data_IF_955876800600
#
_entry.id   IF_955876800600
#
_cell.length_a   1.000
_cell.length_b   1.000
_cell.length_c   1.000
_cell.angle_alpha   90.00
_cell.angle_beta   90.00
_cell.angle_gamma   90.00
#
_symmetry.space_group_name_H-M   'P 1'
#
loop_
_entity.id
_entity.type
_entity.pdbx_description
1 polymer ?
#
# COMPACT_ATOMS: atom_id res chain seq x y z
N UNK A 1 5.22 16.09 -35.92
CA UNK A 1 5.91 14.94 -34.95
C UNK A 1 5.31 15.02 -34.09
N UNK A 2 4.56 13.81 -33.36
CA UNK A 2 3.65 13.13 -32.43
C UNK A 2 4.68 12.85 -31.39
N UNK A 3 5.18 13.92 -30.32
CA UNK A 3 5.36 13.54 -29.00
C UNK A 3 4.92 12.20 -28.22
N UNK A 4 5.95 11.19 -28.91
CA UNK A 4 5.42 9.82 -28.13
C UNK A 4 5.22 9.99 -26.38
N UNK A 5 4.03 9.91 -25.91
CA UNK A 5 3.75 9.60 -25.03
C UNK A 5 4.79 8.86 -23.93
N UNK A 6 5.53 9.77 -22.98
CA UNK A 6 6.56 9.65 -21.92
C UNK A 6 5.27 8.20 -21.27
N UNK A 7 6.27 7.28 -21.51
CA UNK A 7 5.50 6.01 -20.78
C UNK A 7 6.06 6.33 -19.27
N UNK A 8 5.14 6.11 -18.11
CA UNK A 8 5.39 6.61 -16.61
C UNK A 8 6.35 4.77 -16.41
N UNK A 9 6.98 5.56 -15.26
CA UNK A 9 8.00 4.34 -14.70
C UNK A 9 7.18 3.13 -14.28
N UNK A 10 6.29 3.18 -13.57
CA UNK A 10 5.40 1.91 -12.90
C UNK A 10 5.24 1.25 -13.97
N UNK A 11 5.31 1.49 -15.39
CA UNK A 11 4.97 0.79 -16.71
C UNK A 11 6.26 0.30 -17.61
N UNK A 12 7.47 0.81 -17.18
CA UNK A 12 8.62 0.75 -17.50
C UNK A 12 8.76 -0.61 -17.28
N UNK A 13 8.52 -1.68 -17.36
CA UNK A 13 8.86 -3.21 -16.91
C UNK A 13 8.61 -3.66 -18.32
N UNK A 14 9.46 -5.26 -18.56
CA UNK A 14 9.04 -5.89 -19.53
C UNK A 14 7.99 -6.59 -19.31
N UNK A 15 7.75 -7.39 -20.23
CA UNK A 15 6.88 -8.82 -20.52
C UNK A 15 6.86 -9.75 -19.08
N UNK A 16 8.08 -9.69 -18.41
CA UNK A 16 7.85 -11.04 -17.84
C UNK A 16 7.59 -10.29 -15.96
N UNK A 17 7.76 -8.66 -16.03
CA UNK A 17 6.79 -7.52 -14.68
C UNK A 17 8.54 -7.05 -14.61
N UNK A 18 9.68 -7.34 -15.04
CA UNK A 18 11.22 -6.92 -14.29
C UNK A 18 11.18 -5.57 -14.93
N UNK A 19 12.22 -4.49 -13.80
CA UNK A 19 12.53 -3.22 -14.56
C UNK A 19 14.07 -3.37 -14.44
N UNK A 20 14.45 -2.63 -15.40
CA UNK A 20 15.70 -2.93 -15.85
C UNK A 20 16.42 -4.37 -15.29
N UNK A 21 15.57 -4.87 -16.24
CA UNK A 21 15.98 -6.43 -16.11
C UNK A 21 16.59 -7.43 -14.87
N UNK A 22 16.55 -7.09 -13.64
CA UNK A 22 16.83 -7.33 -12.43
C UNK A 22 15.72 -7.24 -11.91
N UNK A 23 14.77 -6.40 -11.33
CA UNK A 23 14.20 -5.83 -10.27
C UNK A 23 12.89 -6.38 -10.57
N UNK A 24 11.79 -6.70 -9.76
CA UNK A 24 10.44 -7.12 -9.90
C UNK A 24 10.06 -8.50 -10.75
N UNK A 25 9.24 -8.69 -11.16
CA UNK A 25 8.85 -9.78 -11.96
C UNK A 25 7.58 -10.66 -11.19
N UNK A 26 6.42 -11.68 -11.85
CA UNK A 26 5.65 -12.54 -11.05
C UNK A 26 5.77 -13.82 -10.70
N UNK A 27 7.40 -14.26 -10.33
CA UNK A 27 7.57 -15.37 -9.31
C UNK A 27 6.59 -16.03 -8.38
N UNK A 28 5.24 -16.29 -8.98
CA UNK A 28 4.12 -17.33 -8.09
C UNK A 28 3.80 -18.40 -8.22
N UNK A 29 3.19 -19.21 -7.24
CA UNK A 29 2.62 -20.41 -7.77
C UNK A 29 2.07 -20.77 -8.78
N UNK A 30 1.22 -21.62 -9.29
CA UNK A 30 0.39 -21.25 -10.52
C UNK A 30 -0.73 -21.06 -10.01
N UNK A 31 -1.33 -21.20 -8.93
CA UNK A 31 -2.54 -21.08 -7.98
C UNK A 31 -2.94 -19.48 -7.92
N UNK A 32 -1.42 -19.07 -7.94
CA UNK A 32 -1.58 -17.24 -7.62
C UNK A 32 -1.96 -16.60 -9.15
N UNK A 33 -1.65 -17.11 -10.29
CA UNK A 33 -1.70 -16.59 -11.44
C UNK A 33 -2.93 -15.80 -12.21
N UNK A 34 -4.34 -16.97 -11.87
CA UNK A 34 -5.06 -16.28 -12.45
C UNK A 34 -5.89 -14.70 -10.95
N UNK A 35 -5.61 -15.36 -9.97
CA UNK A 35 -6.10 -13.88 -9.25
C UNK A 35 -5.44 -12.98 -9.22
N UNK A 36 -3.50 -13.12 -9.79
CA UNK A 36 -2.67 -11.65 -10.09
C UNK A 36 -3.75 -11.22 -11.22
N UNK A 37 -3.87 -12.00 -12.44
CA UNK A 37 -4.27 -11.70 -13.76
C UNK A 37 -5.51 -10.56 -13.79
N UNK A 38 -6.50 -11.02 -12.72
CA UNK A 38 -7.60 -10.29 -12.23
C UNK A 38 -7.58 -9.27 -11.56
N UNK A 39 -6.73 -9.32 -10.74
CA UNK A 39 -5.94 -7.94 -9.82
C UNK A 39 -5.13 -7.24 -11.09
N UNK A 40 -4.29 -7.31 -12.06
CA UNK A 40 -3.64 -6.64 -12.87
C UNK A 40 -4.67 -6.05 -13.79
N UNK A 41 -6.02 -6.74 -14.35
CA UNK A 41 -6.79 -5.96 -15.51
C UNK A 41 -7.56 -5.41 -14.65
N UNK A 42 -8.09 -5.56 -13.64
CA UNK A 42 -9.26 -4.49 -12.79
C UNK A 42 -8.67 -3.32 -11.96
N UNK A 43 -7.03 -3.28 -12.15
CA UNK A 43 -5.96 -2.01 -11.49
C UNK A 43 -5.74 -1.72 -12.87
N UNK A 44 -5.61 -1.61 -14.11
CA UNK A 44 -4.83 -1.07 -15.53
C UNK A 44 -6.41 -0.37 -16.12
N UNK A 45 -7.64 -0.95 -15.61
CA UNK A 45 -8.78 -0.74 -16.20
C UNK A 45 -9.43 0.46 -15.33
N UNK A 46 -8.92 0.34 -14.05
CA UNK A 46 -9.75 1.43 -12.87
C UNK A 46 -8.78 2.63 -12.57
N UNK A 47 -7.10 2.57 -12.85
CA UNK A 47 -6.08 3.65 -12.34
C UNK A 47 -6.67 4.63 -14.01
N UNK A 48 -7.08 4.36 -15.04
CA UNK A 48 -7.50 5.89 -16.05
C UNK A 48 -8.78 5.93 -16.03
N UNK A 49 -9.66 5.23 -15.22
CA UNK A 49 -10.85 5.43 -15.32
C UNK A 49 -11.38 6.96 -14.32
N UNK A 50 -12.02 8.03 -14.85
CA UNK A 50 -12.18 9.79 -14.39
C UNK A 50 -13.17 9.06 -12.72
N UNK A 51 -14.30 8.48 -12.80
CA UNK A 51 -15.06 8.36 -11.65
C UNK A 51 -14.50 7.54 -10.73
N UNK A 52 -13.39 6.49 -10.88
CA UNK A 52 -12.54 5.97 -9.90
C UNK A 52 -11.64 7.05 -9.40
N UNK A 53 -10.40 7.64 -10.09
CA UNK A 53 -9.64 8.57 -10.00
C UNK A 53 -10.29 9.51 -8.69
N UNK A 54 -11.59 10.29 -9.48
CA UNK A 54 -12.16 11.48 -8.52
C UNK A 54 -12.38 10.75 -7.16
N UNK A 55 -13.25 9.03 -6.89
CA UNK A 55 -13.06 8.53 -5.84
C UNK A 55 -12.37 8.36 -4.62
N UNK A 56 -11.07 7.82 -5.45
CA UNK A 56 -9.69 8.02 -4.86
C UNK A 56 -9.92 9.24 -4.45
N UNK A 57 -9.48 10.09 -4.86
CA UNK A 57 -8.91 11.93 -4.14
C UNK A 57 -9.80 12.37 -3.50
N UNK A 58 -11.01 11.89 -3.71
CA UNK A 58 -12.18 12.19 -2.05
C UNK A 58 -11.89 11.90 -0.86
N UNK A 59 -11.64 10.72 -1.08
CA UNK A 59 -10.96 9.78 0.33
C UNK A 59 -9.48 10.37 0.47
N UNK A 60 -8.75 10.63 -0.17
CA UNK A 60 -7.44 11.32 -0.32
C UNK A 60 -7.95 12.69 0.45
N UNK A 61 -8.32 13.76 -0.06
CA UNK A 61 -8.58 14.82 0.46
C UNK A 61 -9.66 14.51 2.02
N UNK A 62 -10.30 13.95 1.68
CA UNK A 62 -11.22 14.32 3.10
C UNK A 62 -11.40 13.15 4.40
N UNK A 63 -10.54 12.07 3.93
CA UNK A 63 -10.04 11.31 4.38
C UNK A 63 -8.59 10.88 5.41
N UNK A 64 -7.81 10.84 4.25
CA UNK A 64 -6.40 10.54 4.56
C UNK A 64 -5.75 12.33 4.94
N UNK A 65 -5.94 13.58 4.61
CA UNK A 65 -5.67 14.67 4.72
C UNK A 65 -4.88 14.97 3.71
N UNK A 66 -4.44 15.00 2.25
CA UNK A 66 -4.08 15.18 1.76
C UNK A 66 -4.61 16.99 0.72
N UNK A 67 -4.00 17.51 0.57
CA UNK A 67 -2.49 17.65 0.67
C UNK A 67 -1.72 17.54 1.99
N UNK A 68 -1.14 17.08 2.30
CA UNK A 68 0.18 17.17 3.81
C UNK A 68 1.11 18.56 3.90
N UNK A 69 1.35 19.12 4.70
CA UNK A 69 2.40 20.15 4.98
C UNK A 69 3.56 19.75 4.14
N UNK A 70 3.74 20.77 3.94
CA UNK A 70 5.51 21.26 3.13
C UNK A 70 5.76 22.63 4.22
N UNK A 71 7.05 22.08 4.17
CA UNK A 71 7.50 23.07 5.67
C UNK A 71 9.15 23.52 5.51
N UNK A 72 9.47 24.56 5.70
CA UNK A 72 11.12 25.10 5.57
C UNK A 72 11.73 24.70 6.69
N UNK A 73 13.02 24.13 7.00
CA UNK A 73 13.12 24.14 8.10
C UNK A 73 14.35 25.21 8.68
N UNK A 74 13.61 26.38 9.24
CA UNK A 74 14.92 27.56 8.44
C UNK A 74 15.82 27.22 9.81
N UNK A 75 15.61 26.78 10.97
CA UNK A 75 16.66 26.41 12.23
C UNK A 75 17.72 25.23 11.77
N UNK A 76 17.59 24.36 10.94
CA UNK A 76 18.23 23.25 10.76
C UNK A 76 19.01 23.90 9.30
N UNK A 77 18.29 24.99 8.59
CA UNK A 77 18.73 25.30 7.68
C UNK A 77 20.19 25.91 7.55
N UNK A 78 19.85 26.99 8.56
CA UNK A 78 20.81 27.87 9.36
C UNK A 78 21.96 27.16 9.92
N UNK A 79 21.44 26.16 10.83
CA UNK A 79 22.49 25.50 11.43
C UNK A 79 23.71 24.92 10.75
N UNK A 80 23.22 23.92 9.69
CA UNK A 80 24.14 23.27 8.18
C UNK A 80 24.97 24.24 7.70
N UNK A 81 24.36 25.36 6.88
CA UNK A 81 24.58 26.16 6.42
C UNK A 81 24.84 25.46 4.99
N UNK A 82 24.32 26.53 3.46
CA UNK A 82 24.32 25.81 2.02
C UNK A 82 22.87 25.42 1.72
N UNK A 83 22.74 24.48 1.12
CA UNK A 83 21.16 23.67 0.97
C UNK A 83 20.00 24.64 1.86
N UNK A 84 18.82 24.96 1.12
CA UNK A 84 17.62 25.07 2.66
C UNK A 84 16.93 23.43 2.47
N UNK A 85 16.99 23.42 3.28
CA UNK A 85 16.49 21.71 3.87
C UNK A 85 14.67 21.96 4.36
N UNK A 86 13.68 21.12 3.45
CA UNK A 86 12.62 21.32 3.34
C UNK A 86 11.79 20.02 3.71
N UNK A 87 11.00 19.47 4.75
CA UNK A 87 10.30 18.62 5.38
C UNK A 87 8.46 18.43 4.27
N UNK A 88 8.14 17.00 3.73
CA UNK A 88 7.07 16.74 3.58
C UNK A 88 6.20 16.28 4.54
N UNK A 89 5.52 16.72 5.52
CA UNK A 89 4.77 16.10 6.86
C UNK A 89 3.71 14.89 6.35
N UNK A 90 4.35 13.49 6.30
CA UNK A 90 3.21 12.40 5.59
C UNK A 90 2.73 12.11 6.95
N UNK A 91 3.70 12.50 8.43
CA UNK A 91 2.90 11.92 9.58
C UNK A 91 1.19 13.01 9.71
N UNK A 92 1.18 13.84 8.46
CA UNK A 92 -0.18 14.75 9.14
C UNK A 92 -1.11 14.25 8.51
N UNK A 93 -0.83 13.11 7.87
CA UNK A 93 -1.78 11.92 6.45
C UNK A 93 -2.89 11.34 8.06
N UNK A 94 -4.02 11.13 7.82
CA UNK A 94 -4.48 10.55 8.71
C UNK A 94 -3.90 9.33 9.14
N UNK A 95 -3.61 8.39 10.48
CA UNK A 95 -2.75 7.58 10.68
C UNK A 95 -1.44 7.49 10.78
N UNK A 96 -1.35 8.63 10.44
CA UNK A 96 0.86 9.01 10.91
C UNK A 96 1.40 8.39 9.84
N UNK A 97 0.85 8.40 8.86
CA UNK A 97 2.22 7.42 7.82
C UNK A 97 1.60 7.50 6.24
N UNK A 98 2.65 7.58 5.62
CA UNK A 98 2.41 7.21 4.00
C UNK A 98 1.44 5.62 3.27
N UNK A 99 1.76 4.79 4.39
CA UNK A 99 0.92 3.95 4.00
C UNK A 99 -0.74 3.46 3.96
N UNK A 100 -1.11 4.51 4.17
CA UNK A 100 -2.32 5.00 4.24
C UNK A 100 -3.06 4.93 2.99
N UNK A 101 -2.41 6.12 2.71
CA UNK A 101 -2.86 5.45 0.92
C UNK A 101 -2.53 4.63 -0.03
N UNK A 102 -1.94 3.60 0.01
CA UNK A 102 -1.90 2.66 -0.55
C UNK A 102 -3.00 1.40 0.21
N UNK A 103 -3.00 1.51 1.45
CA UNK A 103 -3.82 0.55 1.81
C UNK A 103 -5.59 1.40 1.83
N UNK A 104 -5.86 2.56 1.25
CA UNK A 104 -6.76 3.31 0.69
C UNK A 104 -7.35 2.34 -0.38
N UNK A 105 -6.36 2.42 -1.75
CA UNK A 105 -6.02 2.27 -3.10
C UNK A 105 -6.86 0.68 -2.90
N UNK A 106 -6.01 -0.09 -2.15
CA UNK A 106 -5.92 -1.68 -1.81
C UNK A 106 -7.44 -2.05 -1.17
N UNK A 107 -8.18 -1.07 -0.62
CA UNK A 107 -9.67 -1.34 -0.01
C UNK A 107 -10.76 -0.75 -1.02
N UNK A 108 -10.37 -0.24 -1.86
CA UNK A 108 -10.83 0.83 -2.99
C UNK A 108 -11.35 -0.52 -4.25
N UNK A 109 -10.36 -0.83 -4.03
CA UNK A 109 -9.65 -2.23 -5.66
C UNK A 109 -10.76 -3.42 -5.10
N UNK A 110 -10.39 -3.84 -3.76
CA UNK A 110 -10.76 -5.06 -3.10
C UNK A 110 -12.72 -4.68 -3.00
N UNK A 111 -13.75 -3.31 -3.06
CA UNK A 111 -14.49 -3.43 -3.20
C UNK A 111 -14.94 -3.60 -4.27
N UNK A 112 -14.17 -3.04 -5.71
CA UNK A 112 -14.59 -2.88 -7.08
C UNK A 112 -14.65 -4.17 -7.51
N UNK A 113 -13.67 -5.16 -6.67
CA UNK A 113 -13.31 -6.73 -7.20
C UNK A 113 -14.44 -7.71 -6.74
N UNK A 114 -15.43 -6.85 -5.63
CA UNK A 114 -16.96 -7.62 -4.89
C UNK A 114 -16.26 -8.37 -3.22
N UNK A 115 -14.62 -8.02 -3.84
CA UNK A 115 -14.35 -9.14 -2.17
C UNK A 115 -14.77 -8.65 -0.65
N UNK A 116 -14.57 -9.44 -0.04
CA UNK A 116 -15.59 -9.16 1.83
C UNK A 116 -14.83 -8.92 2.45
N UNK A 117 -13.16 -9.40 2.17
CA UNK A 117 -11.99 -9.50 3.35
C UNK A 117 -11.00 -9.10 2.82
N UNK A 118 -10.33 -8.34 3.13
CA UNK A 118 -8.83 -7.82 3.00
C UNK A 118 -7.66 -8.40 4.01
N UNK A 119 -6.97 -8.87 3.55
CA UNK A 119 -5.84 -9.75 4.29
C UNK A 119 -4.02 -8.71 4.27
N UNK A 120 -3.26 -8.73 4.59
CA UNK A 120 -2.51 -8.41 4.74
C UNK A 120 -1.25 -8.38 5.99
N UNK A 121 0.05 -8.15 5.34
CA UNK A 121 0.86 -8.61 6.49
C UNK A 121 1.96 -7.44 7.39
N UNK A 122 2.41 -7.71 8.67
CA UNK A 122 2.91 -6.61 9.05
C UNK A 122 4.04 -6.90 10.54
N UNK A 123 5.45 -6.46 9.98
CA UNK A 123 6.20 -6.77 10.96
C UNK A 123 6.29 -6.12 11.86
N UNK A 124 6.48 -4.51 12.07
CA UNK A 124 6.39 -3.98 12.83
C UNK A 124 5.11 -2.87 13.28
N UNK A 125 3.63 -3.54 12.61
CA UNK A 125 2.59 -3.68 13.03
C UNK A 125 2.20 -2.41 12.29
N UNK A 126 2.82 -1.48 11.85
CA UNK A 126 2.46 0.02 11.10
C UNK A 126 1.32 0.13 9.53
N UNK A 127 2.05 -1.10 8.79
CA UNK A 127 1.47 -1.67 7.51
C UNK A 127 -0.51 -2.06 8.43
N UNK A 128 -0.06 -3.03 9.02
CA UNK A 128 -1.54 -3.79 9.02
C UNK A 128 -2.37 -2.68 10.19
N UNK A 129 -1.93 -1.79 10.94
CA UNK A 129 -2.47 -0.13 11.23
C UNK A 129 -3.32 0.34 10.33
N UNK A 130 -2.55 0.98 9.42
CA UNK A 130 -2.86 1.61 8.23
C UNK A 130 -4.42 0.38 7.27
N UNK A 131 -4.28 -0.25 7.13
CA UNK A 131 -5.00 -1.66 6.63
C UNK A 131 -5.93 -1.65 7.38
N UNK A 132 -6.15 -2.39 8.53
CA UNK A 132 -6.81 -1.95 9.60
C UNK A 132 -8.32 -0.75 9.47
N UNK A 133 -7.51 0.43 9.57
CA UNK A 133 -8.00 1.45 9.45
C UNK A 133 -9.07 1.65 8.21
N UNK A 134 -7.97 1.27 6.77
CA UNK A 134 -8.80 1.76 5.58
C UNK A 134 -9.76 0.38 5.50
N UNK A 135 -9.88 -0.85 5.90
CA UNK A 135 -10.78 -1.83 5.81
C UNK A 135 -12.33 -1.46 6.91
N UNK A 136 -12.02 -0.91 7.72
CA UNK A 136 -13.26 -0.32 8.65
C UNK A 136 -13.74 0.74 7.58
N UNK A 137 -12.93 1.64 7.15
CA UNK A 137 -13.30 3.05 6.34
C UNK A 137 -14.44 2.09 5.39
N UNK A 138 -13.81 1.02 4.51
CA UNK A 138 -14.70 0.63 3.57
C UNK A 138 -15.82 -0.59 4.07
N UNK A 139 -15.99 -0.65 4.53
CA UNK A 139 -17.22 -2.04 5.38
C UNK A 139 -16.06 -3.55 5.14
N UNK A 140 -14.66 -3.43 5.32
CA UNK A 140 -14.30 -4.97 4.69
C UNK A 140 -14.02 -5.78 6.09
N UNK A 141 -13.85 -6.60 6.24
CA UNK A 141 -13.38 -7.71 7.40
C UNK A 141 -11.88 -7.42 6.98
N UNK A 142 -11.11 -7.58 8.16
CA UNK A 142 -9.43 -7.35 8.11
C UNK A 142 -8.70 -8.02 8.68
N UNK A 143 -8.17 -9.13 8.21
CA UNK A 143 -7.15 -9.87 8.54
C UNK A 143 -5.20 -9.62 8.88
N UNK A 144 -5.29 -9.78 9.62
CA UNK A 144 -3.53 -9.11 9.40
C UNK A 144 -2.42 -10.64 10.28
N UNK A 145 -1.66 -10.90 9.31
CA UNK A 145 -1.02 -11.97 9.38
C UNK A 145 0.14 -11.11 10.41
N UNK A 146 0.87 -11.52 11.50
CA UNK A 146 1.94 -10.92 12.45
C UNK A 146 2.34 -12.13 13.12
N UNK A 147 4.09 -11.96 13.00
CA UNK A 147 5.10 -12.81 13.57
C UNK A 147 4.86 -12.87 14.94
N UNK A 148 4.80 -14.16 15.51
CA UNK A 148 4.54 -13.86 16.79
C UNK A 148 5.65 -12.87 18.08
N UNK A 149 6.63 -13.10 17.69
CA UNK A 149 7.73 -12.33 18.50
C UNK A 149 7.31 -10.75 18.16
N UNK A 150 7.16 -10.35 17.37
CA UNK A 150 6.54 -9.28 16.27
C UNK A 150 5.42 -8.69 17.32
N UNK A 151 4.34 -9.93 17.44
CA UNK A 151 3.20 -9.49 18.13
C UNK A 151 3.64 -8.96 19.94
N UNK A 152 4.86 -9.28 20.19
CA UNK A 152 4.75 -9.58 21.78
C UNK A 152 5.90 -7.66 21.63
N UNK A 153 6.69 -7.59 20.49
CA UNK A 153 6.98 -6.41 20.61
C UNK A 153 6.54 -5.39 20.23
N UNK A 154 5.47 -5.44 19.67
CA UNK A 154 4.95 -4.04 19.03
C UNK A 154 2.92 -3.68 19.26
N UNK A 155 2.79 -4.78 20.68
CA UNK A 155 1.35 -4.62 21.60
C UNK A 155 0.66 -3.24 21.35
N UNK A 156 1.34 -1.68 20.90
CA UNK A 156 0.92 -0.45 20.76
C UNK A 156 0.04 -1.25 19.39
N UNK A 157 0.39 -1.55 18.31
CA UNK A 157 -0.32 -1.25 16.94
C UNK A 157 -0.73 -2.68 17.24
N UNK A 158 -0.72 -3.72 17.96
CA UNK A 158 -1.90 -4.84 17.99
C UNK A 158 -3.17 -4.27 18.60
N UNK A 159 -3.19 -3.65 19.41
CA UNK A 159 -4.31 -3.07 20.28
C UNK A 159 -4.74 -2.14 19.39
N UNK A 160 -4.19 -1.03 18.53
CA UNK A 160 -4.71 0.07 17.30
C UNK A 160 -5.41 -1.00 16.33
N UNK A 161 -4.94 -2.10 15.93
CA UNK A 161 -5.63 -2.76 14.97
C UNK A 161 -6.59 -3.82 15.17
N UNK A 162 -6.57 -4.07 16.33
CA UNK A 162 -7.90 -5.05 17.13
C UNK A 162 -9.39 -3.84 17.41
N UNK A 163 -8.76 -2.18 18.05
CA UNK A 163 -9.63 -1.49 17.82
C UNK A 163 -10.52 -1.06 16.94
N UNK A 164 -9.60 -1.00 15.49
CA UNK A 164 -10.49 -0.69 14.04
C UNK A 164 -11.18 -2.18 13.75
N UNK A 165 -11.24 -3.10 14.38
CA UNK A 165 -11.93 -4.44 14.07
C UNK A 165 -11.21 -5.30 13.19
N UNK A 166 -9.84 -5.22 13.53
CA UNK A 166 -9.32 -6.41 12.73
C UNK A 166 -8.19 -7.68 13.36
N UNK A 167 -9.28 -8.70 12.92
CA UNK A 167 -8.60 -10.00 13.42
C UNK A 167 -6.60 -10.05 12.88
N UNK A 168 -6.47 -9.91 14.07
CA UNK A 168 -4.61 -10.32 14.47
C UNK A 168 -4.31 -11.78 14.59
N UNK A 169 -3.87 -12.02 13.34
CA UNK A 169 -3.56 -13.69 13.19
C UNK A 169 -1.99 -13.86 13.73
N UNK A 170 -1.37 -14.33 15.05
CA UNK A 170 0.06 -14.93 15.14
C UNK A 170 0.21 -15.97 14.61
N UNK A 171 1.60 -15.42 14.07
CA UNK A 171 2.40 -16.54 12.96
C UNK A 171 3.46 -17.38 13.98
N UNK A 172 3.65 -18.65 14.24
CA UNK A 172 4.45 -19.05 14.67
C UNK A 172 5.51 -20.02 14.15
N UNK A 173 5.61 -20.11 12.25
CA UNK A 173 5.91 -20.57 12.09
C UNK A 173 7.46 -20.24 11.83
N UNK A 174 8.15 -20.55 11.24
CA UNK A 174 9.87 -19.97 10.91
C UNK A 174 10.28 -19.35 12.54
N UNK A 175 10.77 -17.53 11.75
CA UNK A 175 11.35 -17.16 12.89
C UNK A 175 10.60 -16.46 13.71
N UNK A 176 9.08 -16.54 13.03
CA UNK A 176 8.17 -16.14 13.89
C UNK A 176 8.07 -14.77 13.56
N UNK A 177 8.54 -13.88 12.64
CA UNK A 177 8.88 -12.43 12.38
C UNK A 177 8.15 -12.13 10.41
N UNK A 178 8.44 -10.79 10.29
CA UNK A 178 7.57 -10.34 8.82
C UNK A 178 7.75 -11.56 7.69
N UNK A 179 8.91 -12.50 7.59
CA UNK A 179 8.69 -13.26 6.31
C UNK A 179 8.07 -14.02 6.21
N UNK A 180 7.96 -14.72 7.14
CA UNK A 180 6.99 -16.18 7.90
C UNK A 180 5.00 -15.78 7.85
N UNK A 181 5.30 -14.46 8.27
CA UNK A 181 3.85 -13.70 8.36
C UNK A 181 3.38 -13.33 6.77
N UNK A 182 4.60 -12.63 6.07
CA UNK A 182 4.08 -12.85 4.03
C UNK A 182 3.34 -14.07 3.90
N UNK A 183 4.81 -15.06 4.37
CA UNK A 183 4.24 -16.58 3.44
C UNK A 183 2.77 -16.60 3.98
N UNK A 184 2.62 -17.25 5.47
CA UNK A 184 1.11 -17.18 5.71
C UNK A 184 0.04 -16.75 5.47
N UNK A 185 0.31 -15.05 5.09
CA UNK A 185 -0.87 -14.24 4.68
C UNK A 185 -0.85 -14.56 3.26
N UNK A 186 0.33 -15.31 2.41
CA UNK A 186 -0.51 -15.63 0.91
C UNK A 186 -0.83 -16.84 0.64
N UNK A 187 -0.50 -17.76 1.49
CA UNK A 187 -1.33 -19.23 1.44
C UNK A 187 -2.87 -19.07 1.98
N UNK A 188 -3.24 -18.02 2.81
CA UNK A 188 -4.27 -18.05 3.33
C UNK A 188 -4.87 -17.00 2.15
N UNK A 189 -4.79 -16.28 1.68
CA UNK A 189 -5.10 -15.61 0.26
C UNK A 189 -5.43 -16.62 -1.24
N UNK A 190 -4.36 -17.33 -1.10
CA UNK A 190 -4.74 -18.60 -2.40
C UNK A 190 -5.95 -19.73 -2.20
N UNK A 191 -6.26 -19.66 -0.60
CA UNK A 191 -7.33 -20.83 -0.46
C UNK A 191 -8.45 -20.20 -0.05
N UNK A 192 -8.57 -18.47 -0.28
CA UNK A 192 -9.99 -17.69 -0.07
C UNK A 192 -10.12 -16.75 -1.07
N UNK A 193 -9.06 -16.74 -2.06
CA UNK A 193 -8.91 -15.61 -3.00
C UNK A 193 -10.26 -14.67 -3.87
N UNK A 194 -11.68 -15.96 -3.57
CA UNK A 194 -12.58 -15.96 -4.37
C UNK A 194 -13.42 -14.62 -3.55
N UNK A 195 -13.08 -14.70 -2.21
CA UNK A 195 -14.14 -13.47 -0.94
C UNK A 195 -12.92 -12.73 -0.35
N UNK A 196 -11.86 -12.87 -1.23
CA UNK A 196 -10.70 -12.25 -0.17
C UNK A 196 -9.20 -11.53 -0.84
N UNK A 197 -9.30 -10.20 -0.49
CA UNK A 197 -8.34 -9.63 -1.64
C UNK A 197 -6.97 -9.61 -0.65
N UNK A 198 -5.85 -9.43 -1.25
CA UNK A 198 -4.42 -9.43 -0.42
C UNK A 198 -4.19 -7.74 -0.83
N UNK A 199 -3.92 -7.30 0.29
CA UNK A 199 -2.97 -5.90 0.27
C UNK A 199 -1.42 -6.31 0.90
N UNK A 200 -0.71 -5.43 -0.05
CA UNK A 200 0.82 -5.72 -0.05
C UNK A 200 1.25 -4.66 0.24
N UNK A 201 1.91 -4.17 1.82
CA UNK A 201 2.00 -2.24 2.18
C UNK A 201 3.54 -2.05 1.63
N UNK A 202 4.10 -2.74 0.29
CA UNK A 202 5.17 -1.68 0.03
C UNK A 202 5.44 -2.33 -1.22
N UNK A 203 6.81 -2.10 -1.98
CA UNK A 203 7.48 -2.09 -3.65
C UNK A 203 8.03 -3.62 -3.17
N UNK A 204 6.96 -4.72 -3.04
CA UNK A 204 7.84 -6.52 -2.93
C UNK A 204 7.00 -7.39 -3.07
N UNK A 205 7.08 -8.28 -3.99
CA UNK A 205 6.04 -9.33 -4.21
C UNK A 205 6.06 -9.05 -5.88
N UNK A 206 4.78 -10.16 -6.60
CA UNK A 206 4.36 -9.49 -7.88
C UNK A 206 4.33 -8.17 -8.24
N UNK A 207 4.90 -7.69 -9.58
CA UNK A 207 4.83 -6.50 -10.43
C UNK A 207 3.17 -6.04 -10.04
N UNK A 208 2.07 -6.58 -9.64
CA UNK A 208 0.89 -5.94 -9.29
C UNK A 208 0.68 -5.15 -8.29
N UNK A 209 1.47 -5.53 -7.23
CA UNK A 209 1.50 -4.88 -5.78
C UNK A 209 2.65 -3.71 -5.84
N UNK A 210 3.43 -3.87 -6.56
CA UNK A 210 4.58 -2.68 -6.78
C UNK A 210 3.64 -1.81 -7.54
N UNK A 211 3.07 -1.88 -8.75
CA UNK A 211 2.33 -1.06 -9.41
C UNK A 211 0.99 0.13 -8.28
N UNK A 212 0.41 -1.15 -7.77
CA UNK A 212 -0.48 -0.44 -7.23
C UNK A 212 -0.07 0.45 -6.10
N UNK A 213 1.17 -0.11 -5.44
CA UNK A 213 1.91 0.63 -4.58
C UNK A 213 2.66 2.14 -5.06
N UNK A 214 3.17 2.20 -6.06
CA UNK A 214 3.78 3.05 -6.47
C UNK A 214 2.79 3.86 -7.13
N UNK A 215 1.57 3.88 -7.92
CA UNK A 215 0.36 4.95 -8.13
C UNK A 215 -0.17 5.03 -6.79
N UNK A 216 -0.36 4.95 -5.92
CA UNK A 216 -1.19 4.90 -4.81
C UNK A 216 -0.42 6.29 -4.17
N UNK A 217 1.09 5.69 -4.04
CA UNK A 217 2.04 6.88 -3.17
C UNK A 217 2.88 7.63 -3.53
N UNK A 218 2.22 7.62 -5.09
CA UNK A 218 2.82 8.73 -5.93
C UNK A 218 1.88 10.04 -5.73
N UNK A 219 0.94 10.08 -5.10
CA UNK A 219 0.18 11.40 -4.54
C UNK A 219 0.81 12.23 -3.71
N UNK A 220 2.13 11.64 -2.85
CA UNK A 220 2.98 12.61 -2.27
C UNK A 220 3.57 13.45 -3.49
N UNK A 221 4.20 12.83 -4.21
CA UNK A 221 5.16 13.65 -5.23
C UNK A 221 4.58 14.25 -6.19
N UNK A 222 2.99 13.88 -6.07
CA UNK A 222 2.34 15.32 -7.08
C UNK A 222 2.08 16.07 -6.28
N UNK A 223 1.56 15.94 -4.83
CA UNK A 223 1.69 17.15 -3.82
C UNK A 223 2.94 17.87 -3.93
N UNK A 224 4.19 16.94 -3.69
CA UNK A 224 5.35 17.85 -3.15
C UNK A 224 5.55 18.84 -4.64
N UNK A 225 5.27 18.34 -5.62
CA UNK A 225 5.49 19.49 -7.17
C UNK A 225 4.73 20.51 -7.34
N UNK A 226 3.59 20.55 -6.57
CA UNK A 226 2.67 21.59 -6.24
C UNK A 226 3.10 22.43 -5.19
N UNK A 227 3.18 22.24 -4.19
CA UNK A 227 3.65 22.58 -3.03
C UNK A 227 5.30 23.50 -3.24
N UNK A 228 6.64 22.81 -4.08
CA UNK A 228 7.34 23.74 -4.86
C UNK A 228 7.18 24.98 -5.53
N UNK A 229 6.18 24.72 -5.80
CA UNK A 229 6.13 26.17 -7.16
C UNK A 229 5.77 27.20 -6.22
#
# INVERSE_FOLDING_TARGET
MKLKKKVQLIDQHDKFGMWGNKFGGNFVPETLKKPIEDLESLFSKLRNNKNFIKERDKYFKNWIGSPTRFIYLSNLSNHIGGAQIWTKVVSDANGGAHKIYNATVHCLLAKKAGKKIIVGDTGAGYAGKMLSMAAKKFGLKCKIFMGAKDIKRQQPNVKAMKKNGAEVIPVYTGSQTLVDAVSECMRYWVANCDTTAMCVGSTVGPNIFVKICGWSTSQISRELKLQIK
#
